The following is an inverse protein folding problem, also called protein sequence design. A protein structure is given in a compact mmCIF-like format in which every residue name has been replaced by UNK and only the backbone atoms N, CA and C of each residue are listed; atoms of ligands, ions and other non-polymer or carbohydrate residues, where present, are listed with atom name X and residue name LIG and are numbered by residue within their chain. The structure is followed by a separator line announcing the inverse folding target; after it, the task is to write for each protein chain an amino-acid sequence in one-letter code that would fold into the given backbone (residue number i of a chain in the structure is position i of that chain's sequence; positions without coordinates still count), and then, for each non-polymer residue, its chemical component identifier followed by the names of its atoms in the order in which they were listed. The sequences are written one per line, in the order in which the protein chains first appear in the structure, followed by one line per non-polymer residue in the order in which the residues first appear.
data_IF_401711916555
#
_entry.id   IF_401711916555
#
_cell.length_a   1.000
_cell.length_b   1.000
_cell.length_c   1.000
_cell.angle_alpha   90.00
_cell.angle_beta   90.00
_cell.angle_gamma   90.00
#
_symmetry.space_group_name_H-M   'P 1'
#
loop_
_entity.id
_entity.type
_entity.pdbx_description
1 polymer ?
#
# COMPACT_ATOMS: atom_id res chain seq x y z
N UNK A 1 -0.97 5.06 16.60
CA UNK A 1 -2.46 4.84 15.86
C UNK A 1 -1.57 4.48 14.39
N UNK A 2 -2.15 3.94 13.25
CA UNK A 2 -2.10 3.79 12.17
C UNK A 2 -2.08 4.68 11.16
N UNK A 3 -0.89 4.84 10.21
CA UNK A 3 -1.99 5.58 8.45
C UNK A 3 -1.49 4.96 7.76
N UNK A 4 -2.51 5.03 6.38
CA UNK A 4 -2.40 4.35 5.45
C UNK A 4 -1.99 5.41 4.31
N UNK A 5 -1.05 5.23 3.27
CA UNK A 5 -0.76 6.15 2.30
C UNK A 5 -0.87 5.71 1.28
N UNK A 6 -1.73 5.66 0.24
CA UNK A 6 -1.75 5.59 -1.77
C UNK A 6 -0.48 6.05 -2.33
N UNK A 7 0.07 5.23 -2.74
CA UNK A 7 0.94 5.38 -3.78
C UNK A 7 0.80 4.87 -5.20
N UNK A 8 0.64 5.57 -6.54
CA UNK A 8 0.56 5.38 -7.53
C UNK A 8 2.04 4.25 -7.99
N UNK A 9 1.76 4.00 -9.26
CA UNK A 9 2.75 3.09 -9.92
C UNK A 9 3.85 4.28 -10.12
N UNK A 10 3.75 5.11 -10.23
CA UNK A 10 5.27 6.27 -10.54
C UNK A 10 4.91 6.60 -11.88
N UNK A 11 3.54 6.39 -12.69
CA UNK A 11 3.18 6.58 -14.33
C UNK A 11 4.02 5.39 -15.35
N UNK A 12 3.52 5.95 -16.75
CA UNK A 12 3.46 5.31 -17.92
C UNK A 12 2.44 4.35 -17.91
N UNK A 13 2.26 3.90 -19.10
CA UNK A 13 1.41 3.09 -19.55
C UNK A 13 1.38 1.57 -18.96
N UNK A 14 0.80 0.74 -18.33
CA UNK A 14 1.09 -0.54 -18.14
C UNK A 14 1.71 -1.11 -16.88
N UNK A 15 2.16 -0.28 -16.05
CA UNK A 15 3.17 -0.98 -14.98
C UNK A 15 4.41 -0.93 -15.70
N UNK A 16 4.87 0.23 -16.83
CA UNK A 16 6.54 0.00 -17.19
C UNK A 16 7.46 0.55 -16.50
N UNK A 17 7.99 0.41 -15.48
CA UNK A 17 8.64 0.47 -14.22
C UNK A 17 8.72 -0.51 -13.66
N UNK A 18 7.68 -1.72 -13.28
CA UNK A 18 7.47 -2.81 -12.65
C UNK A 18 7.23 -2.76 -11.38
N UNK A 19 6.82 -1.44 -11.17
CA UNK A 19 6.57 -0.81 -8.97
C UNK A 19 5.65 -1.61 -8.71
N UNK A 20 4.27 -1.91 -9.48
CA UNK A 20 3.49 -2.35 -8.92
C UNK A 20 3.20 -3.83 -8.17
N UNK A 21 4.74 -4.35 -8.82
CA UNK A 21 5.31 -6.10 -8.58
C UNK A 21 5.74 -6.19 -7.53
N UNK A 22 6.68 -4.82 -7.30
CA UNK A 22 8.03 -4.93 -6.57
C UNK A 22 7.76 -4.48 -5.01
N UNK A 23 7.42 -5.55 -4.22
CA UNK A 23 7.40 -5.33 -2.74
C UNK A 23 8.71 -4.50 -1.95
N UNK A 24 9.81 -4.14 -3.25
CA UNK A 24 10.63 -3.34 -2.71
C UNK A 24 10.32 -1.86 -2.71
N UNK A 25 9.57 -1.51 -3.90
CA UNK A 25 9.35 -0.35 -4.43
C UNK A 25 8.04 0.16 -3.25
N UNK A 26 7.85 1.52 -3.06
CA UNK A 26 6.94 1.96 -2.07
C UNK A 26 6.08 2.65 -3.09
N UNK A 27 6.26 2.52 -4.41
CA UNK A 27 5.11 3.06 -5.11
C UNK A 27 4.44 1.93 -6.25
N UNK A 28 3.03 1.56 -6.59
CA UNK A 28 2.34 0.89 -6.47
C UNK A 28 1.55 0.35 -5.67
N UNK A 29 1.74 0.98 -4.51
CA UNK A 29 1.38 0.24 -3.35
C UNK A 29 0.69 1.35 -2.25
N UNK A 30 0.13 0.53 -1.33
CA UNK A 30 -1.35 1.03 -0.16
C UNK A 30 -0.07 0.91 1.12
N UNK A 31 0.79 1.85 1.76
CA UNK A 31 1.54 1.59 2.75
C UNK A 31 0.89 1.58 3.86
N UNK A 32 1.07 1.12 5.36
CA UNK A 32 0.83 1.00 6.23
C UNK A 32 2.26 1.22 7.36
N UNK A 33 2.30 2.73 8.07
CA UNK A 33 2.44 2.99 9.07
C UNK A 33 2.28 3.37 10.60
N UNK A 34 2.90 3.37 11.26
CA UNK A 34 2.52 3.84 13.00
C UNK A 34 3.33 5.40 12.84
N UNK A 35 2.61 6.47 12.51
CA UNK A 35 2.88 7.81 12.47
C UNK A 35 3.92 8.40 13.96
N UNK A 36 4.55 7.56 15.00
CA UNK A 36 5.04 7.71 16.20
C UNK A 36 6.53 7.46 15.86
N UNK A 37 7.52 8.15 16.20
CA UNK A 37 9.22 7.93 16.37
C UNK A 37 9.71 6.73 16.69
N UNK A 38 10.46 5.78 16.18
CA UNK A 38 10.41 4.57 16.40
C UNK A 38 12.29 4.36 16.20
N UNK A 39 12.86 4.12 17.53
CA UNK A 39 14.34 3.91 17.25
C UNK A 39 14.88 5.51 16.33
N UNK A 40 15.74 5.40 15.45
CA UNK A 40 16.38 5.86 14.46
C UNK A 40 15.23 6.57 13.23
N UNK A 41 14.17 6.12 13.53
CA UNK A 41 13.16 6.70 11.84
C UNK A 41 12.02 7.86 12.56
N UNK A 42 11.70 8.60 12.11
CA UNK A 42 10.42 9.03 12.35
C UNK A 42 8.86 8.57 12.66
N UNK A 43 9.07 7.52 12.11
CA UNK A 43 7.84 6.25 12.21
C UNK A 43 8.39 5.00 12.10
N UNK A 44 7.44 4.35 13.31
CA UNK A 44 7.28 2.93 13.35
C UNK A 44 6.87 2.06 11.92
N UNK A 45 7.48 0.76 12.01
CA UNK A 45 6.52 0.23 11.09
C UNK A 45 5.95 -1.36 12.03
N UNK A 46 4.73 -1.32 11.51
CA UNK A 46 3.77 -2.54 12.51
C UNK A 46 4.57 -3.85 11.83
N UNK A 47 4.43 -4.22 13.12
CA UNK A 47 4.76 -5.83 12.44
C UNK A 47 4.39 -6.86 12.10
N UNK A 48 2.49 -6.24 12.06
CA UNK A 48 1.48 -7.39 11.11
C UNK A 48 2.02 -7.09 9.78
N UNK A 49 3.04 -6.14 9.00
CA UNK A 49 2.85 -5.47 8.00
C UNK A 49 3.79 -7.08 7.37
N UNK A 50 3.71 -7.55 5.46
CA UNK A 50 3.54 -8.69 5.26
C UNK A 50 5.48 -8.66 5.05
N UNK A 51 6.19 -7.36 5.15
CA UNK A 51 7.28 -7.61 4.65
C UNK A 51 8.50 -6.78 5.86
N UNK A 52 7.45 -7.05 7.03
CA UNK A 52 8.27 -6.01 8.02
C UNK A 52 9.39 -6.98 9.14
N UNK A 53 9.47 -8.00 8.85
CA UNK A 53 10.67 -9.22 8.62
C UNK A 53 11.73 -9.23 7.50
N UNK A 54 11.81 -8.61 6.19
CA UNK A 54 12.27 -8.60 4.98
C UNK A 54 11.68 -9.00 4.03
N UNK A 55 12.25 -9.02 3.09
CA UNK A 55 11.27 -9.43 1.87
C UNK A 55 10.59 -8.17 0.76
N UNK A 56 10.81 -7.39 0.88
CA UNK A 56 10.53 -6.02 0.78
C UNK A 56 10.99 -4.67 1.52
N UNK A 57 10.01 -3.78 1.01
CA UNK A 57 10.06 -2.48 1.80
C UNK A 57 8.83 -2.56 3.37
N UNK A 58 9.53 -2.84 4.87
CA UNK A 58 8.51 -2.73 5.70
C UNK A 58 7.48 -2.22 5.68
N UNK A 59 7.33 -0.90 4.88
CA UNK A 59 5.97 -0.04 5.29
C UNK A 59 4.90 -0.29 4.25
N UNK A 60 5.18 -1.63 2.88
CA UNK A 60 4.38 -1.97 2.11
C UNK A 60 3.69 -2.77 2.85
N UNK A 61 2.17 -2.27 2.65
CA UNK A 61 0.68 -3.20 3.05
C UNK A 61 0.49 -3.50 2.02
N UNK A 62 0.30 -3.81 0.96
CA UNK A 62 -0.45 -4.33 -0.56
C UNK A 62 0.08 -3.75 -1.40
N UNK A 63 0.49 -4.50 -2.53
CA UNK A 63 1.11 -3.97 -4.04
C UNK A 63 -0.13 -4.21 -5.28
N UNK A 64 0.61 -3.95 -6.14
CA UNK A 64 -0.56 -4.00 -7.37
C UNK A 64 -1.59 -2.64 -7.79
N UNK A 65 -1.24 -1.85 -6.93
CA UNK A 65 -2.14 -0.52 -7.20
C UNK A 65 -1.37 0.34 -8.26
N UNK A 66 -3.03 1.21 -9.29
CA UNK A 66 -1.78 2.15 -10.01
C UNK A 66 -1.69 3.44 -10.04
N UNK A 67 -3.01 3.82 -9.53
CA UNK A 67 -3.36 5.35 -9.43
C UNK A 67 -4.70 5.58 -8.26
N UNK A 68 -4.31 4.39 -6.41
CA UNK A 68 -4.92 4.43 -5.32
C UNK A 68 -5.44 6.12 -5.25
N UNK A 69 -6.57 6.80 -5.90
CA UNK A 69 -7.19 7.74 -5.40
C UNK A 69 -8.19 8.28 -4.36
N UNK A 70 -8.78 7.50 -3.68
CA UNK A 70 -9.82 7.07 -2.41
C UNK A 70 -9.31 6.04 -1.40
N UNK A 71 -9.13 5.86 -0.31
CA UNK A 71 -8.75 5.19 0.80
C UNK A 71 -10.11 5.53 1.69
N UNK A 72 -11.16 4.37 2.00
CA UNK A 72 -11.59 4.67 3.65
C UNK A 72 -11.62 3.40 4.65
N UNK A 73 -12.16 2.98 5.41
CA UNK A 73 -11.88 2.02 6.47
C UNK A 73 -13.39 2.42 7.18
N UNK A 74 -14.15 1.21 6.96
CA UNK A 74 -15.48 0.69 7.51
C UNK A 74 -14.84 -0.69 8.21
N UNK A 75 -15.93 -0.58 9.30
CA UNK A 75 -16.35 -1.93 9.79
C UNK A 75 -15.12 -3.29 9.93
N UNK A 76 -13.86 -2.06 10.06
CA UNK A 76 -12.62 -3.58 10.36
C UNK A 76 -12.27 -3.69 8.52
N UNK A 77 -12.36 -3.08 7.77
CA UNK A 77 -12.21 -3.23 6.15
C UNK A 77 -11.98 -1.62 5.46
N UNK A 78 -10.69 -2.17 4.71
CA UNK A 78 -9.86 -1.00 3.89
C UNK A 78 -10.74 -1.05 2.99
N UNK A 79 -11.25 -0.18 1.92
CA UNK A 79 -11.74 -0.02 0.38
C UNK A 79 -10.56 1.09 -0.11
N UNK A 80 -10.10 0.62 -0.78
CA UNK A 80 -8.92 1.10 -1.79
C UNK A 80 -9.47 1.56 -3.41
N UNK A 81 -10.53 2.52 -3.76
CA UNK A 81 -10.46 2.99 -5.13
C UNK A 81 -9.33 3.33 -5.65
N UNK A 82 -8.80 2.42 -7.24
CA UNK A 82 -8.12 2.78 -7.51
C UNK A 82 -8.26 3.22 -9.28
N UNK A 83 -7.77 3.94 -10.04
CA UNK A 83 -7.60 4.39 -11.13
C UNK A 83 -7.55 3.39 -12.64
N UNK A 84 -7.43 2.55 -12.67
CA UNK A 84 -7.07 1.39 -13.58
C UNK A 84 -6.75 2.14 -15.25
N UNK A 85 -6.35 3.55 -15.26
CA UNK A 85 -5.88 4.43 -16.98
C UNK A 85 -6.82 4.19 -17.59
N UNK A 86 -6.95 3.37 -18.56
CA UNK A 86 -7.71 3.34 -19.74
C UNK A 86 -8.70 2.16 -20.28
N UNK A 87 -8.73 1.28 -18.82
CA UNK A 87 -9.36 -0.19 -18.68
C UNK A 87 -10.75 0.03 -17.87
N UNK A 88 -10.39 -0.32 -16.76
CA UNK A 88 -11.37 -0.33 -15.56
C UNK A 88 -10.46 0.65 -14.37
N UNK A 89 -11.79 0.88 -13.25
CA UNK A 89 -11.94 1.89 -12.51
C UNK A 89 -12.26 0.32 -11.15
N UNK A 90 -11.49 0.22 -10.22
CA UNK A 90 -11.49 -0.91 -9.51
C UNK A 90 -11.35 -0.58 -7.99
N UNK A 91 -12.37 -1.10 -7.24
CA UNK A 91 -12.50 -0.65 -5.37
C UNK A 91 -11.87 -3.02 -5.09
N UNK A 92 -10.89 -2.47 -4.75
CA UNK A 92 -9.93 -3.31 -3.89
C UNK A 92 -10.49 -3.19 -2.44
N UNK A 93 -10.84 -4.27 -1.88
CA UNK A 93 -11.49 -4.74 -0.26
C UNK A 93 -10.64 -5.54 0.42
N UNK A 94 -9.83 -4.97 1.01
CA UNK A 94 -8.97 -5.76 2.35
C UNK A 94 -9.32 -5.84 3.65
N UNK A 95 -9.20 -6.77 4.48
CA UNK A 95 -9.44 -6.54 5.74
C UNK A 95 -8.12 -5.88 6.43
N UNK A 96 -8.77 -4.86 7.50
CA UNK A 96 -7.34 -4.01 8.13
C UNK A 96 -6.27 -4.29 9.14
N UNK A 97 -6.69 -5.65 9.57
CA UNK A 97 -6.32 -6.12 10.29
C UNK A 97 -4.79 -7.89 10.17
N UNK A 98 -5.74 -7.99 9.05
CA UNK A 98 -5.22 -9.48 7.98
C UNK A 98 -3.97 -8.95 6.90
N UNK A 99 -3.18 -9.75 6.92
CA UNK A 99 -1.93 -8.97 5.47
C UNK A 99 -2.35 -9.06 4.50
N UNK A 100 -2.56 -8.19 3.42
CA UNK A 100 -2.75 -8.09 2.08
C UNK A 100 -2.68 -9.27 1.42
N UNK A 101 -3.18 -10.23 0.80
CA UNK A 101 -2.53 -11.32 -0.16
C UNK A 101 -1.20 -11.35 -1.05
#
# INVERSE_FOLDING_TARGET
GRLLVGLGDGGGSGDRFGNARDPSSLLGAILRIEPDPAGDRPYGIPGANPYASGGGAGEVWAIGVRNPWRIDLDDGWLYVADVGQNAYEEITVLPVDAPAP
#
